data_IF_671048174104
#
_entry.id   IF_671048174104
#
_cell.length_a   1.000
_cell.length_b   1.000
_cell.length_c   1.000
_cell.angle_alpha   90.00
_cell.angle_beta   90.00
_cell.angle_gamma   90.00
#
_symmetry.space_group_name_H-M   'P 1'
#
loop_
_entity.id
_entity.type
_entity.pdbx_description
1 polymer ?
#
# COMPACT_ATOMS: atom_id res chain seq x y z
N UNK A 1 61.56 -8.47 -31.85
CA UNK A 1 62.11 -8.57 -30.99
C UNK A 1 62.40 -9.38 -30.02
N UNK A 2 62.75 -10.04 -29.19
CA UNK A 2 62.47 -11.71 -28.81
C UNK A 2 63.62 -11.72 -27.62
N UNK A 3 62.86 -11.85 -26.63
CA UNK A 3 63.05 -12.90 -25.38
C UNK A 3 61.70 -13.33 -24.71
N UNK A 4 61.01 -14.52 -24.24
CA UNK A 4 62.19 -15.43 -23.43
C UNK A 4 60.72 -15.89 -22.28
N UNK A 5 60.25 -16.70 -22.19
CA UNK A 5 59.50 -17.30 -20.78
C UNK A 5 60.99 -17.98 -20.17
N UNK A 6 60.62 -17.67 -19.08
CA UNK A 6 61.57 -18.66 -17.82
C UNK A 6 61.30 -18.73 -16.81
N UNK A 7 60.50 -20.62 -16.26
CA UNK A 7 59.97 -20.78 -15.56
C UNK A 7 61.32 -21.18 -14.23
N UNK A 8 61.54 -21.00 -12.95
CA UNK A 8 62.65 -22.56 -12.37
C UNK A 8 61.70 -22.81 -11.15
N UNK A 9 62.12 -23.85 -10.59
CA UNK A 9 61.95 -24.55 -9.39
C UNK A 9 63.16 -24.76 -8.75
N UNK A 10 63.08 -24.78 -7.56
CA UNK A 10 63.83 -25.68 -6.42
C UNK A 10 63.79 -24.97 -5.22
N UNK A 11 62.60 -25.84 -3.65
CA UNK A 11 62.75 -26.58 -3.74
C UNK A 11 64.24 -26.74 -2.11
N UNK A 12 63.88 -26.86 -0.84
CA UNK A 12 64.32 -27.78 0.09
C UNK A 12 65.79 -27.64 1.37
N UNK A 13 65.45 -27.72 2.44
CA UNK A 13 66.73 -27.46 3.59
C UNK A 13 66.36 -26.06 4.06
N UNK A 14 65.96 -26.02 5.66
CA UNK A 14 65.93 -27.46 6.90
C UNK A 14 67.00 -27.41 7.62
N UNK A 15 67.19 -26.85 8.29
CA UNK A 15 67.98 -26.81 10.27
C UNK A 15 67.03 -25.26 10.72
N UNK A 16 66.56 -25.40 11.83
CA UNK A 16 66.70 -26.39 13.51
C UNK A 16 67.48 -26.52 14.08
N UNK A 17 67.26 -25.44 15.08
CA UNK A 17 68.58 -26.06 16.37
C UNK A 17 67.31 -25.35 17.94
N UNK A 18 67.13 -26.37 19.53
CA UNK A 18 66.34 -25.74 19.94
C UNK A 18 66.78 -25.84 20.93
N UNK A 19 66.62 -24.99 22.16
CA UNK A 19 66.30 -25.28 24.05
C UNK A 19 64.98 -24.36 24.31
N UNK A 20 64.72 -24.94 25.52
CA UNK A 20 63.33 -24.51 26.22
C UNK A 20 64.04 -24.74 27.57
N UNK A 21 63.20 -24.36 28.55
CA UNK A 21 62.08 -23.94 28.66
C UNK A 21 61.38 -22.94 29.55
N UNK A 22 60.56 -22.07 30.72
CA UNK A 22 59.79 -23.46 31.26
C UNK A 22 58.87 -22.56 31.61
N UNK A 23 57.54 -23.29 32.56
CA UNK A 23 56.81 -22.54 33.46
C UNK A 23 56.20 -20.76 33.59
N UNK A 24 55.07 -20.84 33.57
CA UNK A 24 54.11 -20.08 34.46
C UNK A 24 53.36 -18.96 34.68
N UNK A 25 51.93 -19.05 33.69
CA UNK A 25 51.40 -18.66 34.65
C UNK A 25 50.17 -19.24 34.03
N UNK A 26 48.56 -19.40 34.77
CA UNK A 26 47.28 -19.60 34.03
C UNK A 26 46.10 -18.28 33.98
N UNK A 27 45.73 -18.02 33.01
CA UNK A 27 44.63 -17.25 33.13
C UNK A 27 43.69 -17.49 31.76
N UNK A 28 43.12 -18.33 32.41
CA UNK A 28 41.31 -18.79 31.68
C UNK A 28 40.25 -17.96 32.27
N UNK A 29 40.66 -17.02 31.28
CA UNK A 29 39.39 -15.81 31.31
C UNK A 29 38.03 -16.29 30.81
N UNK A 30 37.36 -16.74 31.75
CA UNK A 30 36.03 -17.64 31.33
C UNK A 30 34.92 -16.46 31.46
N UNK A 31 35.02 -16.23 29.64
CA UNK A 31 33.80 -15.00 29.35
C UNK A 31 32.50 -15.52 30.20
N UNK A 32 31.82 -15.01 31.07
CA UNK A 32 30.71 -15.42 31.05
C UNK A 32 29.97 -14.43 30.09
N UNK A 33 29.82 -14.81 28.69
CA UNK A 33 28.38 -14.16 28.15
C UNK A 33 27.77 -14.40 28.70
N UNK A 34 26.46 -13.30 29.06
CA UNK A 34 25.35 -13.04 29.66
C UNK A 34 24.48 -14.32 28.22
N UNK A 35 24.43 -15.26 28.74
CA UNK A 35 22.86 -16.05 28.20
C UNK A 35 21.45 -15.09 28.47
N UNK A 36 21.76 -14.25 27.79
CA UNK A 36 20.21 -13.57 27.02
C UNK A 36 19.39 -14.49 26.56
N UNK A 37 18.20 -14.84 27.52
CA UNK A 37 17.23 -15.89 27.39
C UNK A 37 16.64 -15.94 25.91
N UNK A 38 17.18 -15.84 24.48
CA UNK A 38 16.65 -15.36 23.37
C UNK A 38 15.35 -15.88 23.18
N UNK A 39 13.73 -15.67 23.82
CA UNK A 39 12.82 -16.04 23.50
C UNK A 39 12.20 -16.05 22.31
N UNK A 40 11.98 -17.49 22.07
CA UNK A 40 12.37 -17.82 20.67
C UNK A 40 11.00 -17.31 19.88
N UNK A 41 10.74 -16.60 19.42
CA UNK A 41 9.53 -15.87 18.20
C UNK A 41 8.66 -16.47 18.09
N UNK A 42 7.62 -16.09 19.30
CA UNK A 42 6.56 -16.95 18.84
C UNK A 42 5.84 -16.63 17.50
N UNK A 43 5.50 -17.61 16.60
CA UNK A 43 5.13 -17.53 15.65
C UNK A 43 3.27 -17.26 15.73
N UNK A 44 3.01 -16.54 15.00
CA UNK A 44 1.38 -16.73 14.95
C UNK A 44 0.88 -17.58 13.63
N UNK A 45 -0.15 -18.74 13.85
CA UNK A 45 -0.85 -18.85 12.50
C UNK A 45 -1.65 -18.00 11.70
N UNK A 46 -1.70 -18.16 10.36
CA UNK A 46 -2.38 -17.31 9.99
C UNK A 46 -3.98 -17.13 10.48
N UNK A 47 -4.29 -18.12 10.99
CA UNK A 47 -5.99 -18.34 11.77
C UNK A 47 -6.00 -17.51 13.21
N UNK A 48 -4.86 -17.11 14.18
CA UNK A 48 -4.68 -16.20 14.61
C UNK A 48 -4.28 -14.85 14.38
N UNK A 49 -3.51 -14.61 13.24
CA UNK A 49 -3.07 -13.33 12.43
C UNK A 49 -4.16 -12.52 12.29
N UNK A 50 -5.48 -13.30 11.67
CA UNK A 50 -6.83 -13.15 11.09
C UNK A 50 -7.20 -12.77 12.33
N UNK A 51 -7.54 -13.54 13.56
CA UNK A 51 -8.42 -13.20 14.85
C UNK A 51 -7.79 -12.14 15.58
N UNK A 52 -6.50 -12.00 15.01
CA UNK A 52 -5.92 -10.63 15.72
C UNK A 52 -6.41 -9.39 14.93
N UNK A 53 -6.55 -9.14 13.88
CA UNK A 53 -6.92 -8.59 13.04
C UNK A 53 -8.59 -8.03 13.11
N UNK A 54 -9.44 -8.87 12.91
CA UNK A 54 -10.78 -8.80 13.13
C UNK A 54 -11.03 -7.91 14.71
N UNK A 55 -9.92 -8.43 15.52
CA UNK A 55 -10.11 -7.62 16.99
C UNK A 55 -9.99 -6.03 17.13
N UNK A 56 -8.24 -5.37 16.23
CA UNK A 56 -8.24 -4.28 15.95
C UNK A 56 -9.64 -3.68 15.30
N UNK A 57 -9.46 -4.10 14.08
CA UNK A 57 -11.29 -3.86 13.62
C UNK A 57 -12.17 -3.28 14.50
N UNK A 58 -12.14 -4.60 15.72
CA UNK A 58 -13.28 -4.60 16.73
C UNK A 58 -13.26 -3.27 17.83
N UNK A 59 -12.23 -2.44 17.67
CA UNK A 59 -12.19 -1.99 18.67
C UNK A 59 -12.10 -0.46 18.14
N UNK A 60 -12.57 -0.56 16.85
CA UNK A 60 -13.05 1.48 16.21
C UNK A 60 -11.91 2.69 16.69
N UNK A 61 -10.69 2.59 16.28
CA UNK A 61 -10.21 3.87 16.91
C UNK A 61 -9.54 4.65 15.74
N UNK A 62 -9.99 6.20 15.63
CA UNK A 62 -10.02 7.27 14.59
C UNK A 62 -8.02 6.76 14.40
N UNK A 63 -7.67 7.15 13.44
CA UNK A 63 -6.32 7.30 13.60
C UNK A 63 -5.26 6.29 13.41
N UNK A 64 -5.86 4.91 13.45
CA UNK A 64 -5.09 3.59 13.39
C UNK A 64 -5.78 3.16 12.25
N UNK A 65 -4.76 2.22 11.86
CA UNK A 65 -4.21 1.15 10.49
C UNK A 65 -3.33 -0.09 10.98
N UNK A 66 -3.73 -1.05 10.19
CA UNK A 66 -2.70 -2.39 10.71
C UNK A 66 -2.89 -3.24 9.08
N UNK A 67 -1.84 -4.15 9.70
CA UNK A 67 -1.36 -5.26 8.73
C UNK A 67 -0.57 -6.76 9.19
N UNK A 68 -1.25 -7.82 8.39
CA UNK A 68 0.17 -8.80 8.78
C UNK A 68 1.64 -8.25 8.32
N UNK A 69 2.50 -8.64 8.94
CA UNK A 69 4.02 -8.28 8.30
C UNK A 69 4.27 -10.31 7.84
N UNK A 70 4.54 -10.38 6.96
CA UNK A 70 4.84 -11.50 6.35
C UNK A 70 6.31 -11.90 6.63
N UNK A 71 6.73 -11.33 6.97
CA UNK A 71 8.53 -11.64 7.72
C UNK A 71 8.14 -12.08 9.20
N UNK A 72 7.95 -11.45 9.90
CA UNK A 72 8.10 -11.26 11.32
C UNK A 72 6.71 -12.22 11.74
N UNK A 73 5.42 -12.74 10.90
CA UNK A 73 4.01 -13.54 11.31
C UNK A 73 3.37 -12.48 12.73
N UNK A 74 3.51 -11.91 12.15
CA UNK A 74 2.87 -10.21 13.52
C UNK A 74 1.79 -9.32 12.69
N UNK A 75 1.05 -8.84 13.64
CA UNK A 75 -0.03 -7.89 12.66
C UNK A 75 0.64 -6.65 13.38
N UNK A 76 0.75 -5.66 12.54
CA UNK A 76 1.06 -4.49 12.88
C UNK A 76 0.41 -3.29 12.76
N UNK A 77 0.34 -2.85 14.12
CA UNK A 77 -0.39 -1.49 14.39
C UNK A 77 -0.27 -0.20 14.72
N UNK A 78 -0.15 0.76 13.17
CA UNK A 78 0.57 1.71 13.12
C UNK A 78 -0.86 2.70 14.10
N UNK A 79 -0.54 4.12 14.40
CA UNK A 79 -1.65 5.10 14.91
C UNK A 79 -0.53 6.35 14.95
N UNK A 80 -1.45 7.51 14.76
CA UNK A 80 -1.39 8.64 14.56
C UNK A 80 -0.93 9.58 15.84
N UNK A 81 -0.55 10.73 15.59
CA UNK A 81 -0.41 11.74 16.87
C UNK A 81 -1.69 12.30 17.60
N UNK A 82 -2.55 11.84 16.96
CA UNK A 82 -4.01 11.83 17.58
C UNK A 82 -4.25 10.21 18.77
N UNK A 83 -4.16 9.15 18.21
CA UNK A 83 -4.11 8.14 18.79
C UNK A 83 -3.40 8.23 20.58
N UNK A 84 -4.55 7.74 21.61
CA UNK A 84 -3.85 8.43 23.26
C UNK A 84 -3.17 6.83 23.49
N UNK A 85 -2.82 6.72 24.62
CA UNK A 85 -1.98 5.21 25.44
C UNK A 85 -3.51 4.45 25.65
N UNK A 86 -5.16 5.00 26.51
CA UNK A 86 -5.79 4.37 26.65
C UNK A 86 -6.11 3.70 25.70
N UNK A 87 -6.09 4.54 24.53
CA UNK A 87 -6.83 3.65 22.87
C UNK A 87 -6.12 2.35 22.82
N UNK A 88 -4.80 2.83 22.65
CA UNK A 88 -3.84 1.24 21.90
C UNK A 88 -4.41 0.70 22.98
N UNK A 89 -4.42 0.31 24.54
CA UNK A 89 -4.76 -0.52 25.38
C UNK A 89 -6.15 -0.93 25.20
N UNK A 90 -6.90 -0.43 25.01
CA UNK A 90 -8.57 -1.19 24.07
C UNK A 90 -8.39 -2.06 23.03
N UNK A 91 -7.13 -1.28 22.32
CA UNK A 91 -6.93 -2.47 20.68
C UNK A 91 -6.00 -3.61 21.29
N UNK A 92 -5.17 -3.76 22.48
CA UNK A 92 -4.82 -4.75 22.90
C UNK A 92 -5.60 -5.63 23.74
N UNK A 93 -6.51 -5.16 24.57
CA UNK A 93 -7.75 -5.92 25.13
C UNK A 93 -8.79 -6.69 24.47
N UNK A 94 -8.98 -5.87 23.11
CA UNK A 94 -10.25 -6.37 22.10
C UNK A 94 -9.39 -7.99 21.62
N UNK A 95 -7.97 -7.93 21.38
CA UNK A 95 -7.12 -8.81 20.66
C UNK A 95 -7.02 -9.83 21.61
N UNK A 96 -7.20 -9.73 23.49
CA UNK A 96 -6.86 -11.08 23.99
C UNK A 96 -6.26 -11.78 23.94
N UNK A 97 -6.63 -13.37 23.66
CA UNK A 97 -5.76 -14.34 23.76
C UNK A 97 -4.16 -14.24 22.16
N UNK A 98 -4.33 -13.01 21.76
CA UNK A 98 -3.57 -12.71 20.37
C UNK A 98 -3.27 -11.31 20.23
N UNK A 99 -3.25 -10.81 21.38
CA UNK A 99 -2.63 -9.46 21.90
C UNK A 99 -1.22 -9.79 21.71
N UNK A 100 -0.28 -10.65 22.48
CA UNK A 100 1.13 -10.83 22.13
C UNK A 100 1.51 -10.45 20.38
N UNK A 101 0.35 -10.99 19.38
CA UNK A 101 0.38 -11.32 17.85
C UNK A 101 0.76 -9.57 17.58
N UNK A 102 -0.13 -8.32 18.20
CA UNK A 102 -0.11 -6.94 17.71
C UNK A 102 1.80 -6.11 17.59
N UNK A 103 2.05 -5.43 16.92
CA UNK A 103 3.43 -4.60 16.86
C UNK A 103 2.75 -3.14 16.82
N UNK A 104 2.64 -2.62 18.10
CA UNK A 104 2.24 -1.02 17.85
C UNK A 104 3.10 -0.24 17.61
N UNK A 105 3.07 0.67 16.43
CA UNK A 105 3.70 1.98 15.96
C UNK A 105 2.98 2.69 16.04
N UNK A 106 3.82 4.32 16.08
CA UNK A 106 3.55 5.92 16.24
C UNK A 106 4.00 6.16 15.25
N UNK A 107 3.29 7.21 14.39
CA UNK A 107 4.05 8.25 13.55
C UNK A 107 3.29 9.65 13.62
N UNK A 108 4.19 10.61 13.37
CA UNK A 108 3.89 12.17 13.55
C UNK A 108 2.86 12.27 12.59
N UNK A 109 1.75 13.79 12.90
CA UNK A 109 0.71 14.17 11.96
C UNK A 109 -0.31 13.63 11.88
N UNK A 110 -1.42 14.41 11.24
CA UNK A 110 -2.62 13.95 10.82
C UNK A 110 -3.08 14.09 9.03
N UNK A 111 -4.14 13.73 8.81
CA UNK A 111 -3.63 13.29 7.12
C UNK A 111 -4.28 14.88 5.93
N UNK A 112 -4.38 14.48 5.33
CA UNK A 112 -4.20 16.33 4.20
C UNK A 112 -4.83 15.83 2.73
N UNK A 113 -4.96 17.15 1.78
CA UNK A 113 -5.65 17.29 0.61
C UNK A 113 -5.74 18.29 -0.29
N UNK A 114 -5.41 17.47 -2.14
CA UNK A 114 -5.21 18.75 -2.82
C UNK A 114 -5.67 18.24 -4.41
N UNK A 115 -5.98 18.93 -5.59
CA UNK A 115 -6.46 18.81 -6.69
C UNK A 115 -5.93 18.94 -8.58
N UNK A 116 -6.87 17.91 -9.04
CA UNK A 116 -6.33 17.46 -10.70
C UNK A 116 -6.79 16.14 -10.99
N UNK A 117 -6.28 14.91 -11.50
CA UNK A 117 -6.45 13.81 -12.17
C UNK A 117 -5.35 12.63 -11.22
N UNK A 118 -6.25 11.87 -10.58
CA UNK A 118 -5.62 11.06 -9.52
C UNK A 118 -5.68 12.08 -7.70
N UNK A 119 -6.46 12.55 -7.18
CA UNK A 119 -6.72 13.96 -6.97
C UNK A 119 -8.11 14.54 -6.67
N UNK A 120 -8.15 15.32 -5.86
CA UNK A 120 -9.58 15.56 -5.47
C UNK A 120 -10.65 15.88 -6.06
N UNK A 121 -11.82 14.80 -5.86
CA UNK A 121 -13.11 15.41 -6.09
C UNK A 121 -13.77 15.03 -4.96
N UNK A 122 -15.11 16.14 -5.17
CA UNK A 122 -15.85 16.41 -3.52
C UNK A 122 -17.39 16.18 -3.93
N UNK A 123 -17.88 15.87 -2.73
CA UNK A 123 -19.45 15.19 -3.19
C UNK A 123 -20.65 15.30 -1.74
N UNK A 124 -21.73 14.25 -1.70
CA UNK A 124 -22.34 14.45 -0.58
C UNK A 124 -21.07 13.42 0.72
N UNK A 125 -20.73 12.67 -0.03
CA UNK A 125 -20.13 11.45 0.69
C UNK A 125 -18.62 12.13 1.14
N UNK A 126 -18.16 12.52 -0.05
CA UNK A 126 -16.66 13.46 1.31
C UNK A 126 -16.01 14.10 0.17
N UNK A 127 -14.43 13.43 0.19
CA UNK A 127 -13.75 13.51 -0.79
C UNK A 127 -12.82 12.46 -1.03
N UNK A 128 -12.87 11.89 -2.06
CA UNK A 128 -12.42 10.59 -2.93
C UNK A 128 -11.15 11.70 -3.96
N UNK A 129 -10.45 10.93 -4.66
CA UNK A 129 -9.71 10.91 -5.85
C UNK A 129 -10.33 10.35 -7.12
N UNK A 130 -10.12 11.30 -8.16
CA UNK A 130 -11.12 10.92 -9.57
C UNK A 130 -9.36 9.90 -10.12
N UNK A 131 -10.08 8.64 -10.56
CA UNK A 131 -9.09 7.94 -11.29
C UNK A 131 -8.41 8.07 -12.63
N UNK A 132 -9.57 7.91 -13.33
CA UNK A 132 -8.98 8.09 -14.94
C UNK A 132 -9.70 8.47 -15.49
N UNK A 133 -9.85 9.74 -16.81
CA UNK A 133 -11.26 10.05 -17.57
C UNK A 133 -11.32 8.80 -19.06
N UNK A 134 -12.22 8.74 -19.09
CA UNK A 134 -12.88 7.69 -19.95
C UNK A 134 -14.03 8.44 -21.04
N UNK A 135 -14.02 7.80 -22.10
CA UNK A 135 -15.32 8.48 -22.96
C UNK A 135 -16.16 7.00 -23.37
N UNK A 136 -16.94 7.40 -23.80
CA UNK A 136 -17.64 6.38 -24.75
C UNK A 136 -18.52 7.48 -25.61
N UNK A 137 -17.89 6.69 -27.20
CA UNK A 137 -17.93 7.70 -28.08
C UNK A 137 -17.57 9.09 -28.06
N UNK A 138 -18.78 10.28 -28.40
CA UNK A 138 -18.32 11.76 -27.62
C UNK A 138 -18.46 11.92 -26.10
N UNK A 139 -19.40 11.02 -25.52
CA UNK A 139 -19.68 11.42 -24.21
C UNK A 139 -18.41 10.84 -23.32
N UNK A 140 -17.61 12.16 -22.22
CA UNK A 140 -16.65 11.90 -21.28
C UNK A 140 -17.09 11.80 -19.72
N UNK A 141 -16.84 11.13 -19.45
CA UNK A 141 -16.76 9.81 -18.09
C UNK A 141 -15.66 10.37 -17.28
N UNK A 142 -15.50 10.38 -15.83
CA UNK A 142 -14.30 9.47 -14.87
C UNK A 142 -14.91 8.63 -14.40
N UNK A 143 -13.70 7.86 -14.13
CA UNK A 143 -13.63 6.75 -12.89
C UNK A 143 -13.30 6.87 -11.64
N UNK A 144 -13.57 6.36 -10.61
CA UNK A 144 -13.43 6.54 -9.47
C UNK A 144 -14.08 5.47 -8.26
N UNK A 145 -13.52 5.02 -7.52
CA UNK A 145 -14.04 3.97 -6.11
C UNK A 145 -15.50 4.19 -5.93
N UNK A 146 -16.06 2.95 -5.61
CA UNK A 146 -17.53 2.61 -5.82
C UNK A 146 -18.31 3.22 -4.83
N UNK A 147 -17.20 2.81 -3.61
CA UNK A 147 -17.93 3.53 -2.08
C UNK A 147 -17.26 5.33 -2.34
N UNK A 148 -16.95 5.93 -2.71
CA UNK A 148 -16.93 7.14 -3.77
C UNK A 148 -18.17 7.45 -3.52
N UNK A 149 -18.52 7.16 -4.94
CA UNK A 149 -19.84 6.97 -5.57
C UNK A 149 -21.28 6.40 -5.12
N UNK A 150 -21.27 5.43 -4.35
CA UNK A 150 -22.39 5.06 -3.30
C UNK A 150 -23.19 6.30 -2.77
N UNK A 151 -24.45 6.10 -2.66
CA UNK A 151 -25.65 7.56 -2.36
C UNK A 151 -24.61 9.04 -2.84
N UNK A 152 -24.02 9.14 -3.18
CA UNK A 152 -23.22 10.37 -4.25
C UNK A 152 -23.78 10.81 -5.95
N UNK A 153 -24.44 11.74 -5.45
CA UNK A 153 -25.34 12.08 -6.87
C UNK A 153 -24.28 13.57 -7.89
N UNK A 154 -24.13 14.46 -7.20
CA UNK A 154 -23.38 15.36 -7.83
C UNK A 154 -21.52 15.45 -7.59
N UNK A 155 -20.77 15.88 -8.45
CA UNK A 155 -19.59 16.06 -8.08
C UNK A 155 -19.06 17.15 -8.23
N UNK A 156 -17.77 17.67 -7.80
CA UNK A 156 -17.31 18.77 -7.73
C UNK A 156 -15.87 18.94 -7.98
N UNK A 157 -15.03 20.01 -8.43
CA UNK A 157 -13.74 20.18 -8.62
C UNK A 157 -13.16 20.59 -7.31
N UNK A 158 -14.12 21.04 -6.32
CA UNK A 158 -13.65 21.97 -5.22
C UNK A 158 -14.33 21.72 -3.78
N UNK A 159 -13.55 22.19 -2.63
CA UNK A 159 -14.41 21.71 -1.08
C UNK A 159 -15.16 22.37 -0.74
N UNK A 160 -15.80 23.73 -1.52
CA UNK A 160 -16.98 24.40 -1.55
C UNK A 160 -17.69 24.14 -2.16
N UNK A 161 -17.93 23.46 -3.02
CA UNK A 161 -18.76 22.25 -3.75
C UNK A 161 -19.54 23.17 -4.54
N UNK A 162 -18.79 24.44 -5.35
CA UNK A 162 -18.75 25.73 -6.42
C UNK A 162 -18.85 25.17 -7.72
N UNK A 163 -17.65 24.39 -7.85
CA UNK A 163 -17.69 24.11 -9.46
C UNK A 163 -18.08 22.80 -9.98
N UNK A 164 -18.98 22.38 -10.05
CA UNK A 164 -19.53 21.11 -10.71
C UNK A 164 -18.58 20.57 -12.24
N UNK A 165 -18.70 19.35 -11.46
CA UNK A 165 -17.85 18.53 -12.94
C UNK A 165 -18.76 17.73 -13.50
N UNK A 166 -19.69 16.79 -12.89
CA UNK A 166 -20.76 15.49 -13.32
C UNK A 166 -21.67 15.05 -12.11
N UNK A 167 -22.20 14.28 -12.90
CA UNK A 167 -23.52 13.40 -11.77
C UNK A 167 -22.57 11.65 -11.71
N UNK A 168 -23.36 11.16 -11.11
CA UNK A 168 -22.83 9.49 -11.01
C UNK A 168 -23.61 9.05 -12.04
N UNK A 169 -23.29 7.76 -12.77
CA UNK A 169 -23.76 7.14 -13.40
C UNK A 169 -23.69 6.04 -13.54
N UNK A 170 -22.75 5.58 -12.35
CA UNK A 170 -22.89 3.91 -12.14
C UNK A 170 -22.22 4.29 -10.96
N UNK A 171 -22.41 3.14 -9.77
CA UNK A 171 -21.83 2.76 -8.70
C UNK A 171 -21.92 1.40 -8.73
N UNK A 172 -20.78 0.47 -8.21
CA UNK A 172 -20.90 -0.79 -7.44
C UNK A 172 -19.95 -0.71 -6.04
N UNK A 173 -20.30 -1.18 -4.96
CA UNK A 173 -19.56 -0.98 -4.10
C UNK A 173 -20.55 -1.65 -3.08
N UNK A 174 -20.92 -2.61 -2.23
CA UNK A 174 -19.79 -3.28 -1.87
C UNK A 174 -19.65 -4.73 -3.20
N UNK A 175 -18.63 -5.68 -2.96
CA UNK A 175 -18.50 -7.14 -3.52
C UNK A 175 -17.56 -6.24 -4.58
N UNK A 176 -17.68 -5.22 -5.66
CA UNK A 176 -16.53 -4.10 -6.14
C UNK A 176 -16.50 -2.83 -6.02
N UNK A 177 -15.13 -2.25 -6.28
CA UNK A 177 -15.38 -1.06 -5.72
C UNK A 177 -14.71 -0.18 -6.91
N UNK A 178 -15.48 0.13 -7.86
CA UNK A 178 -15.68 1.07 -9.29
C UNK A 178 -17.12 2.11 -9.23
N UNK A 179 -16.71 2.75 -9.34
CA UNK A 179 -17.64 4.44 -9.81
C UNK A 179 -17.89 5.12 -10.95
N UNK A 180 -18.73 5.73 -11.73
CA UNK A 180 -17.93 6.28 -12.97
C UNK A 180 -19.07 7.18 -12.97
N UNK A 181 -18.91 8.99 -13.20
CA UNK A 181 -19.22 9.64 -13.47
C UNK A 181 -19.56 10.32 -14.83
N UNK A 182 -20.34 11.22 -14.85
CA UNK A 182 -20.47 11.91 -16.55
C UNK A 182 -20.17 12.82 -16.36
N UNK A 183 -19.15 13.68 -17.43
CA UNK A 183 -19.03 14.76 -16.94
C UNK A 183 -20.33 15.65 -17.52
N UNK A 184 -20.62 17.06 -16.71
CA UNK A 184 -21.83 17.63 -17.49
C UNK A 184 -21.10 18.92 -17.41
N UNK A 185 -19.97 19.13 -16.99
CA UNK A 185 -19.65 20.64 -17.24
C UNK A 185 -18.76 20.74 -18.90
N UNK A 186 -19.18 21.63 -19.64
CA UNK A 186 -18.67 21.82 -20.65
C UNK A 186 -16.97 22.25 -21.01
N UNK A 187 -16.83 23.45 -19.40
CA UNK A 187 -15.88 24.40 -20.13
C UNK A 187 -14.35 23.39 -19.21
N UNK A 188 -14.45 22.95 -18.45
CA UNK A 188 -13.12 21.89 -17.73
C UNK A 188 -12.11 20.72 -18.67
N UNK A 189 -11.36 21.29 -18.85
CA UNK A 189 -10.25 19.91 -19.57
C UNK A 189 -10.97 18.85 -19.48
N UNK A 190 -10.49 17.54 -20.07
CA UNK A 190 -11.22 16.56 -19.87
C UNK A 190 -9.85 15.21 -20.63
N UNK A 191 -8.47 15.29 -19.99
CA UNK A 191 -7.19 14.98 -20.51
C UNK A 191 -7.46 13.53 -20.00
N UNK A 192 -7.06 12.85 -21.45
CA UNK A 192 -6.35 11.21 -20.87
C UNK A 192 -5.47 10.96 -20.07
N UNK A 193 -5.07 11.78 -19.24
CA UNK A 193 -4.13 11.73 -18.35
C UNK A 193 -3.92 11.93 -16.92
N UNK A 194 -3.54 11.55 -16.32
CA UNK A 194 -2.80 11.28 -14.78
C UNK A 194 -1.89 12.30 -14.18
N UNK A 195 -1.66 13.40 -13.86
CA UNK A 195 -0.76 14.62 -13.50
C UNK A 195 0.67 14.41 -14.78
N UNK A 196 -0.26 14.69 -15.70
CA UNK A 196 0.67 14.66 -17.04
C UNK A 196 1.62 13.57 -17.78
N UNK A 197 1.08 12.40 -17.19
CA UNK A 197 1.00 10.95 -17.88
C UNK A 197 -0.05 10.66 -19.02
N UNK A 198 0.62 10.88 -19.88
CA UNK A 198 -0.81 10.10 -20.96
C UNK A 198 -1.01 8.92 -20.70
N UNK A 199 -2.38 8.73 -21.16
CA UNK A 199 -2.62 6.81 -20.63
C UNK A 199 -3.59 6.37 -21.79
N UNK A 200 -3.03 6.20 -22.67
CA UNK A 200 -3.31 5.61 -23.95
C UNK A 200 -4.23 3.94 -24.26
N UNK A 201 -4.25 3.14 -22.97
CA UNK A 201 -4.70 1.95 -23.14
C UNK A 201 -4.79 1.42 -21.61
N UNK A 202 -5.40 0.59 -21.59
CA UNK A 202 -5.74 -0.52 -20.28
C UNK A 202 -4.93 -1.62 -20.32
N UNK A 203 -4.51 -2.44 -19.15
CA UNK A 203 -4.17 -4.01 -18.79
C UNK A 203 -4.19 -4.40 -17.63
N UNK A 204 -4.26 -5.88 -17.52
CA UNK A 204 -4.42 -6.22 -15.99
C UNK A 204 -3.06 -6.11 -15.64
N UNK A 205 -3.10 -6.23 -14.37
CA UNK A 205 -1.97 -6.45 -13.19
C UNK A 205 -1.32 -7.52 -13.36
N UNK A 206 0.21 -7.92 -13.02
CA UNK A 206 0.69 -8.86 -12.92
C UNK A 206 1.70 -8.70 -11.41
N UNK A 207 1.84 -10.05 -11.09
CA UNK A 207 2.89 -9.85 -9.61
C UNK A 207 4.22 -9.26 -10.02
N UNK A 208 4.67 -8.28 -9.24
CA UNK A 208 5.65 -7.82 -9.71
C UNK A 208 5.68 -7.11 -11.16
N UNK A 209 4.60 -6.74 -11.47
CA UNK A 209 4.38 -5.32 -12.80
C UNK A 209 5.00 -4.06 -11.49
N UNK A 210 5.91 -3.39 -12.07
CA UNK A 210 6.29 -1.86 -11.85
C UNK A 210 5.03 -0.98 -12.14
N UNK A 211 4.57 -0.21 -11.15
CA UNK A 211 3.23 0.48 -11.12
C UNK A 211 3.79 1.75 -10.39
N UNK A 212 3.08 2.81 -10.70
CA UNK A 212 2.67 4.52 -10.34
C UNK A 212 1.45 4.57 -9.98
N UNK A 213 1.04 4.90 -8.63
CA UNK A 213 -0.08 5.81 -8.42
C UNK A 213 -0.50 7.26 -8.38
N UNK A 214 -1.32 7.98 -8.53
CA UNK A 214 -1.63 9.45 -8.21
C UNK A 214 -3.31 9.30 -7.44
N UNK A 215 -3.06 10.13 -6.12
CA UNK A 215 -3.74 10.00 -5.29
C UNK A 215 -3.82 11.56 -4.17
N UNK A 216 -5.05 12.33 -4.29
CA UNK A 216 -5.33 13.53 -3.77
C UNK A 216 -4.67 14.31 -2.49
N UNK A 217 -4.43 13.04 -1.43
CA UNK A 217 -3.65 13.21 -0.19
C UNK A 217 -2.13 13.20 -0.27
N UNK A 218 -1.71 12.35 -1.15
CA UNK A 218 -0.47 12.04 -1.01
C UNK A 218 0.64 12.32 -1.83
N UNK A 219 -0.16 12.75 -2.84
CA UNK A 219 0.47 12.91 -4.68
C UNK A 219 0.99 11.92 -5.01
N UNK A 220 2.00 11.75 -5.89
CA UNK A 220 2.48 10.12 -6.91
C UNK A 220 3.40 9.71 -6.09
N UNK A 221 2.93 8.25 -6.26
CA UNK A 221 4.15 7.24 -5.58
C UNK A 221 3.94 6.37 -6.85
N UNK A 222 5.42 5.54 -6.34
CA UNK A 222 5.64 4.08 -7.01
C UNK A 222 5.78 2.92 -6.47
N UNK A 223 6.26 1.41 -6.79
CA UNK A 223 6.09 0.44 -6.41
C UNK A 223 6.03 -0.32 -7.34
N UNK A 224 5.13 -1.53 -6.38
CA UNK A 224 5.04 -2.71 -7.44
C UNK A 224 3.73 -3.38 -7.07
N UNK A 225 2.99 -4.19 -7.75
CA UNK A 225 2.30 -5.26 -7.67
C UNK A 225 2.66 -6.43 -6.67
N UNK A 226 2.40 -6.84 -5.39
CA UNK A 226 2.66 -7.99 -4.46
C UNK A 226 1.70 -9.28 -4.30
N UNK A 227 0.12 -8.82 -5.30
CA UNK A 227 -0.68 -9.91 -5.07
C UNK A 227 -1.89 -9.52 -5.95
N UNK A 228 -3.06 -10.47 -6.62
CA UNK A 228 -3.84 -10.19 -7.49
C UNK A 228 -5.08 -11.27 -6.65
N UNK A 229 -6.07 -10.96 -6.72
CA UNK A 229 -7.26 -11.93 -6.31
C UNK A 229 -7.30 -11.88 -4.90
N UNK A 230 -6.94 -10.52 -4.29
CA UNK A 230 -7.21 -10.52 -3.02
C UNK A 230 -8.95 -10.19 -2.48
N UNK A 231 -9.40 -10.53 -1.53
CA UNK A 231 -10.52 -10.37 -0.41
C UNK A 231 -10.18 -8.86 0.41
N UNK A 232 -10.88 -7.86 0.42
CA UNK A 232 -10.66 -7.41 1.66
C UNK A 232 -12.21 -6.56 1.99
N UNK A 233 -11.81 -6.92 3.01
CA UNK A 233 -13.04 -6.50 4.38
C UNK A 233 -12.87 -5.41 5.25
N UNK A 234 -13.84 -3.83 4.99
CA UNK A 234 -13.60 -3.08 5.58
C UNK A 234 -14.67 -2.97 6.66
N UNK A 235 -15.30 -4.04 7.14
CA UNK A 235 -16.63 -3.86 8.19
C UNK A 235 -17.65 -3.38 7.43
N UNK A 236 -18.56 -3.75 8.64
CA UNK A 236 -20.11 -2.90 8.09
C UNK A 236 -20.65 -4.12 7.35
N UNK A 237 -20.15 -4.52 6.40
CA UNK A 237 -20.58 -5.54 5.16
C UNK A 237 -19.70 -5.33 4.18
N UNK A 238 -18.67 -4.60 4.25
CA UNK A 238 -17.93 -3.93 3.24
C UNK A 238 -17.14 -4.99 2.76
N UNK A 239 -17.17 -5.94 2.03
CA UNK A 239 -16.18 -6.88 1.80
C UNK A 239 -16.47 -6.65 -0.03
N UNK A 240 -15.32 -6.49 -0.10
CA UNK A 240 -14.49 -6.46 -2.20
C UNK A 240 -13.66 -7.87 -2.64
N UNK A 241 -13.31 -8.01 -3.50
CA UNK A 241 -12.92 -9.46 -3.90
C UNK A 241 -12.30 -8.91 -5.30
N UNK A 242 -11.57 -9.65 -5.63
CA UNK A 242 -11.05 -9.77 -7.13
C UNK A 242 -9.66 -8.62 -7.00
N UNK A 243 -9.28 -7.95 -5.92
CA UNK A 243 -8.46 -7.01 -5.62
C UNK A 243 -6.87 -7.35 -6.56
N UNK A 244 -6.24 -6.05 -6.74
CA UNK A 244 -4.96 -6.19 -7.20
C UNK A 244 -4.10 -5.49 -5.67
N UNK A 245 -3.26 -6.39 -5.22
CA UNK A 245 -2.53 -5.77 -3.92
C UNK A 245 -1.24 -5.32 -4.23
N UNK A 246 -0.86 -4.02 -4.07
CA UNK A 246 0.43 -3.75 -4.41
C UNK A 246 1.30 -3.16 -2.71
N UNK A 247 2.47 -2.41 -2.76
CA UNK A 247 3.41 -2.75 -1.90
C UNK A 247 3.17 -0.72 -1.86
N UNK A 248 2.85 0.39 -2.99
CA UNK A 248 2.84 1.27 -2.80
C UNK A 248 1.72 1.62 -1.52
N UNK A 249 2.35 3.04 -1.03
CA UNK A 249 1.51 3.12 0.20
C UNK A 249 0.32 4.22 -0.48
N UNK A 250 -0.63 5.01 0.40
CA UNK A 250 -2.25 5.12 0.16
C UNK A 250 -2.67 5.73 1.37
N UNK A 251 -3.24 7.07 1.60
CA UNK A 251 -3.87 7.37 2.75
C UNK A 251 -5.32 7.76 2.80
N UNK A 252 -6.14 8.05 3.13
CA UNK A 252 -7.74 8.46 3.27
C UNK A 252 -8.22 9.13 2.34
N UNK A 253 -9.00 8.90 1.38
CA UNK A 253 -9.26 9.77 -0.12
C UNK A 253 -8.13 9.85 -1.61
N UNK A 254 -7.03 9.36 -1.56
CA UNK A 254 -6.70 8.49 -2.04
C UNK A 254 -7.49 7.71 -3.07
N UNK A 255 -8.24 7.27 -2.27
CA UNK A 255 -9.52 6.44 -2.58
C UNK A 255 -9.83 6.69 -3.88
N UNK A 256 -10.29 5.96 -5.52
CA UNK A 256 -10.48 6.38 -6.60
C UNK A 256 -9.28 6.73 -7.20
N UNK A 257 -8.65 7.30 -6.99
CA UNK A 257 -6.42 7.86 -7.89
C UNK A 257 -6.33 6.27 -8.73
N UNK A 258 -6.11 7.03 -9.50
CA UNK A 258 -5.18 5.96 -10.96
C UNK A 258 -3.84 5.18 -10.13
N UNK A 259 -3.68 3.66 -10.62
CA UNK A 259 -2.59 3.60 -10.40
C UNK A 259 -2.26 2.30 -12.02
N UNK A 260 -1.31 3.48 -12.49
CA UNK A 260 -0.73 3.18 -13.95
C UNK A 260 0.54 2.18 -14.28
N UNK A 261 1.01 2.25 -15.53
CA UNK A 261 2.26 1.73 -15.55
C UNK A 261 2.75 2.25 -17.09
N UNK A 262 3.29 2.76 -16.97
CA UNK A 262 3.64 3.68 -18.17
C UNK A 262 2.43 4.24 -19.03
N UNK A 263 2.24 4.06 -19.93
CA UNK A 263 0.68 4.80 -20.62
C UNK A 263 -0.10 3.92 -20.69
N UNK A 264 -0.49 2.96 -19.28
CA UNK A 264 -1.28 1.54 -19.48
C UNK A 264 -2.03 2.06 -18.01
N UNK A 265 -3.49 2.67 -17.58
CA UNK A 265 -4.09 2.39 -16.83
C UNK A 265 -4.35 0.59 -16.20
N UNK A 266 -4.20 0.99 -15.07
CA UNK A 266 -4.22 -1.12 -14.33
C UNK A 266 -4.94 -1.00 -13.08
N UNK A 267 -5.20 -0.06 -12.22
CA UNK A 267 -6.60 -0.10 -11.26
C UNK A 267 -6.86 0.98 -10.82
N UNK A 268 -7.26 1.22 -9.62
CA UNK A 268 -8.33 2.49 -9.02
C UNK A 268 -8.20 2.06 -7.38
N UNK A 269 -7.58 3.14 -6.82
CA UNK A 269 -7.55 3.21 -5.11
C UNK A 269 -9.07 2.51 -4.62
N UNK A 270 -9.26 1.20 -3.84
CA UNK A 270 -10.19 1.14 -3.02
C UNK A 270 -9.54 1.48 -2.18
N UNK A 271 -8.43 0.99 -1.01
CA UNK A 271 -8.40 1.23 0.44
C UNK A 271 -6.82 0.67 0.72
N UNK A 272 -6.19 0.62 1.99
CA UNK A 272 -5.22 0.17 2.05
C UNK A 272 -4.53 0.45 4.07
N UNK A 273 -3.79 -0.10 4.05
CA UNK A 273 -2.81 0.16 5.41
C UNK A 273 -1.60 0.65 5.03
N UNK A 274 -1.32 1.27 6.16
CA UNK A 274 0.31 1.68 6.57
C UNK A 274 -0.28 3.15 5.91
N UNK A 275 1.16 3.97 5.47
CA UNK A 275 0.82 5.43 4.95
C UNK A 275 2.15 5.19 4.32
N UNK A 276 2.42 6.88 3.46
CA UNK A 276 3.63 7.29 3.02
C UNK A 276 4.80 7.85 3.55
N UNK A 277 4.78 7.42 4.75
CA UNK A 277 5.70 7.91 5.15
C UNK A 277 6.93 6.61 5.86
N UNK A 278 6.03 5.80 6.09
CA UNK A 278 6.28 4.06 6.56
C UNK A 278 5.85 3.22 5.62
N UNK A 279 5.61 3.89 4.50
CA UNK A 279 5.17 2.56 3.38
C UNK A 279 3.80 1.34 3.85
N UNK A 280 2.96 0.69 2.86
CA UNK A 280 2.11 0.18 3.36
C UNK A 280 1.49 -0.91 2.35
N UNK A 281 0.45 -1.40 2.54
CA UNK A 281 0.05 -2.18 1.40
C UNK A 281 -1.30 -1.86 0.94
N UNK A 282 -1.60 -1.24 -0.27
CA UNK A 282 -2.61 -0.88 -1.19
C UNK A 282 -3.49 -1.53 -2.03
N UNK A 283 -5.13 -1.73 -1.81
CA UNK A 283 -5.23 -2.65 -2.62
C UNK A 283 -6.41 -1.51 -3.80
N UNK A 284 -6.42 -1.89 -5.12
CA UNK A 284 -6.90 -1.38 -6.32
C UNK A 284 -8.12 -2.49 -7.28
N UNK A 285 -8.68 -1.84 -7.56
CA UNK A 285 -9.98 -2.49 -7.89
C UNK A 285 -9.70 -2.55 -9.41
N UNK A 286 -9.50 -3.56 -10.07
CA UNK A 286 -8.77 -3.92 -11.35
C UNK A 286 -9.55 -2.97 -12.44
N UNK A 287 -9.13 -1.76 -13.31
CA UNK A 287 -9.64 -0.90 -13.86
C UNK A 287 -10.62 -1.68 -15.36
N UNK A 288 -9.81 -2.32 -15.85
CA UNK A 288 -10.39 -3.11 -16.97
C UNK A 288 -11.64 -3.73 -16.81
N UNK A 289 -12.19 -4.37 -15.70
CA UNK A 289 -13.56 -4.21 -15.05
C UNK A 289 -14.09 -3.80 -14.93
N UNK A 290 -14.03 -2.70 -14.23
CA UNK A 290 -14.84 -1.03 -14.95
C UNK A 290 -15.10 -0.33 -16.35
N UNK A 291 -13.65 -0.43 -16.83
CA UNK A 291 -13.72 -0.02 -18.12
C UNK A 291 -14.55 -1.24 -19.12
N UNK A 292 -14.75 -2.56 -18.87
CA UNK A 292 -15.64 -3.55 -19.30
C UNK A 292 -16.95 -3.23 -19.40
N UNK A 293 -17.38 -3.19 -17.57
CA UNK A 293 -19.10 -3.14 -17.24
C UNK A 293 -19.51 -1.43 -17.71
N UNK A 294 -18.96 -0.73 -17.65
CA UNK A 294 -19.95 0.54 -18.22
C UNK A 294 -19.87 1.08 -19.59
N UNK A 295 -18.65 0.12 -20.45
CA UNK A 295 -18.48 0.52 -22.05
C UNK A 295 -17.77 1.88 -22.47
N UNK A 296 -17.03 1.75 -21.92
CA UNK A 296 -15.85 3.00 -21.49
C UNK A 296 -14.57 2.77 -22.11
N UNK A 297 -13.57 3.56 -22.51
CA UNK A 297 -12.26 3.05 -22.56
C UNK A 297 -11.65 4.99 -21.95
N UNK A 298 -9.81 4.28 -21.95
CA UNK A 298 -9.30 5.92 -21.84
C UNK A 298 -8.91 5.76 -22.85
N UNK A 299 -8.70 7.26 -23.64
CA UNK A 299 -8.33 7.90 -24.70
C UNK A 299 -6.77 8.53 -24.68
#
# INVERSE_FOLDING_TARGET
>A
MRIKRTNNRSNAARRVRTTAVLAGLAAVAAMAIPTANAETPRTFSANQLTAASDAVLGADIAGTAWNIDPQTKRLVVTVDSTVTQAEINTIKKSAGAHADALRIERIPGKFTKLISGGDAIYSSTGRCSLGFNVRSGSTYYFLTAGHCTDGATTWYANSARTTVLGTTSGSSFPNNDYGIVRYTNTTIPKDGTVGGQDITSAANATVGMAVTRRGSTTGTHSGSVTGLNATVNYGGGDVVYGMIRTNVCAEPGDSGGPLYSGTRAIGLTSGGSGNCSSGGTTFFQPVVEALNAYGVSVY
#
